data_IF_702192768152
#
_entry.id   IF_702192768152
#
_cell.length_a   1.000
_cell.length_b   1.000
_cell.length_c   1.000
_cell.angle_alpha   90.00
_cell.angle_beta   90.00
_cell.angle_gamma   90.00
#
_symmetry.space_group_name_H-M   'P 1'
#
loop_
_entity.id
_entity.type
_entity.pdbx_description
1 polymer ?
#
# COMPACT_ATOMS: atom_id res chain seq x y z
N UNK A 1 28.71 37.49 -29.33
CA UNK A 1 29.82 37.51 -28.27
C UNK A 1 29.63 37.91 -26.92
N UNK A 2 28.63 37.45 -26.16
CA UNK A 2 28.79 35.68 -25.19
C UNK A 2 27.27 35.65 -24.82
N UNK A 3 26.50 34.55 -25.04
CA UNK A 3 25.52 34.22 -23.92
C UNK A 3 25.34 33.40 -23.48
N UNK A 4 26.29 32.89 -22.20
CA UNK A 4 26.85 32.30 -21.33
C UNK A 4 26.50 32.46 -19.41
N UNK A 5 25.45 32.85 -19.35
CA UNK A 5 25.29 33.18 -17.97
C UNK A 5 24.08 33.02 -17.56
N UNK A 6 23.05 31.86 -18.09
CA UNK A 6 21.46 31.62 -17.38
C UNK A 6 21.75 30.09 -17.55
N UNK A 7 22.07 29.31 -17.07
CA UNK A 7 22.36 27.83 -16.93
C UNK A 7 22.49 26.98 -16.22
N UNK A 8 22.43 27.16 -14.78
CA UNK A 8 23.29 26.45 -13.96
C UNK A 8 21.87 26.62 -12.47
N UNK A 9 20.55 26.91 -12.59
CA UNK A 9 19.59 27.28 -11.38
C UNK A 9 18.59 26.17 -11.71
N UNK A 10 18.56 25.88 -12.84
CA UNK A 10 16.98 25.17 -12.53
C UNK A 10 16.92 23.04 -12.97
N UNK A 11 17.89 22.75 -12.01
CA UNK A 11 18.00 21.41 -12.19
C UNK A 11 18.29 20.61 -10.33
N UNK A 12 17.12 20.77 -9.82
CA UNK A 12 16.83 19.76 -8.88
C UNK A 12 15.28 19.87 -8.85
N UNK A 13 14.89 19.60 -9.51
CA UNK A 13 12.68 20.10 -9.14
C UNK A 13 12.52 18.14 -9.36
N UNK A 14 13.15 17.43 -9.93
CA UNK A 14 12.38 16.79 -10.82
C UNK A 14 12.36 15.32 -10.33
N UNK A 15 12.92 15.01 -8.82
CA UNK A 15 12.64 14.10 -7.86
C UNK A 15 11.50 14.31 -6.81
N UNK A 16 10.32 14.22 -7.54
CA UNK A 16 8.81 14.15 -6.98
C UNK A 16 8.45 12.92 -8.22
N UNK A 17 8.84 11.74 -7.48
CA UNK A 17 8.41 10.11 -8.07
C UNK A 17 7.15 10.21 -7.76
N UNK A 18 6.29 10.14 -8.48
CA UNK A 18 4.80 9.43 -8.42
C UNK A 18 5.35 8.03 -7.33
N UNK A 19 5.15 7.96 -6.38
CA UNK A 19 4.69 6.63 -5.95
C UNK A 19 3.52 6.12 -5.57
N UNK A 20 3.66 5.16 -6.83
CA UNK A 20 2.58 4.75 -6.40
C UNK A 20 2.33 3.45 -5.31
N UNK A 21 1.11 3.23 -4.58
CA UNK A 21 0.71 2.06 -3.65
C UNK A 21 0.02 1.17 -3.93
N UNK A 22 0.33 0.13 -3.98
CA UNK A 22 -0.75 -1.40 -4.30
C UNK A 22 -1.87 -1.75 -3.15
N UNK A 23 -2.77 -1.88 -3.63
CA UNK A 23 -3.79 -1.88 -2.72
C UNK A 23 -4.95 -3.04 -3.11
N UNK A 24 -5.43 -4.17 -2.78
CA UNK A 24 -6.31 -4.78 -2.37
C UNK A 24 -7.62 -4.10 -2.91
N UNK A 25 -8.71 -3.80 -4.12
CA UNK A 25 -9.66 -3.56 -3.88
C UNK A 25 -10.96 -4.20 -4.52
N UNK A 26 -12.01 -4.15 -3.94
CA UNK A 26 -13.09 -4.47 -4.84
C UNK A 26 -14.33 -3.52 -4.38
N UNK A 27 -15.26 -3.18 -5.63
CA UNK A 27 -16.01 -2.35 -5.81
C UNK A 27 -17.17 -2.81 -4.82
N UNK A 28 -18.18 -1.73 -4.03
CA UNK A 28 -19.50 -1.66 -3.69
C UNK A 28 -19.32 -2.57 -1.88
N UNK A 29 -18.03 -2.85 -1.26
CA UNK A 29 -17.77 -3.75 0.11
C UNK A 29 -17.78 -2.63 0.73
N UNK A 30 -18.25 -2.61 2.03
CA UNK A 30 -18.04 -2.15 3.34
C UNK A 30 -16.42 -2.38 3.70
N UNK A 31 -16.10 -1.38 4.51
CA UNK A 31 -14.91 -0.96 5.03
C UNK A 31 -14.84 -1.81 6.15
N UNK A 32 -16.00 -2.58 7.06
CA UNK A 32 -16.22 -3.45 7.56
C UNK A 32 -15.86 -4.86 7.23
N UNK A 33 -16.58 -4.96 5.86
CA UNK A 33 -15.96 -6.68 5.25
C UNK A 33 -14.83 -6.66 5.04
N UNK A 34 -14.22 -6.23 3.90
CA UNK A 34 -12.65 -5.07 3.14
C UNK A 34 -11.98 -6.07 5.16
N UNK A 35 -11.60 -5.21 6.10
CA UNK A 35 -11.14 -5.68 7.85
C UNK A 35 -11.12 -6.73 7.61
N UNK A 36 -12.39 -7.59 7.50
CA UNK A 36 -12.44 -8.91 7.90
C UNK A 36 -12.09 -9.93 6.41
N UNK A 37 -11.93 -9.73 5.90
CA UNK A 37 -11.46 -10.35 4.73
C UNK A 37 -10.17 -10.57 4.79
N UNK A 38 -9.70 -9.01 5.02
CA UNK A 38 -8.01 -9.08 5.01
C UNK A 38 -7.40 -9.98 6.14
N UNK A 39 -8.16 -10.10 7.27
CA UNK A 39 -7.49 -10.05 8.24
C UNK A 39 -7.97 -11.69 8.67
N UNK A 40 -9.01 -12.45 8.16
CA UNK A 40 -9.79 -13.65 7.48
C UNK A 40 -8.51 -14.16 6.69
N UNK A 41 -8.26 -13.58 5.45
CA UNK A 41 -6.98 -14.14 4.60
C UNK A 41 -5.59 -14.25 5.31
N UNK A 42 -4.92 -13.14 6.15
CA UNK A 42 -3.86 -13.44 6.66
C UNK A 42 -3.67 -14.18 7.93
N UNK A 43 -4.62 -14.33 9.09
CA UNK A 43 -4.92 -15.64 9.35
C UNK A 43 -4.91 -16.83 8.93
N UNK A 44 -5.45 -16.84 7.35
CA UNK A 44 -5.48 -18.37 7.07
C UNK A 44 -4.06 -18.80 6.40
N UNK A 45 -3.60 -17.75 5.80
CA UNK A 45 -2.57 -17.80 5.23
C UNK A 45 -0.91 -18.08 6.14
N UNK A 46 -1.07 -17.36 7.42
CA UNK A 46 -0.28 -18.08 8.40
C UNK A 46 -0.22 -19.16 9.00
N UNK A 47 -1.75 -19.81 9.15
CA UNK A 47 -2.06 -21.02 9.54
C UNK A 47 -1.63 -22.47 8.67
N UNK A 48 -1.97 -22.08 7.21
CA UNK A 48 -1.59 -23.06 6.25
C UNK A 48 -0.11 -22.86 5.59
N UNK A 49 0.31 -21.71 6.00
CA UNK A 49 1.93 -21.71 5.51
C UNK A 49 3.04 -21.41 6.69
N UNK A 50 2.94 -22.39 7.75
CA UNK A 50 3.70 -21.86 9.38
C UNK A 50 5.44 -21.17 8.62
N UNK A 51 5.64 -20.30 9.84
CA UNK A 51 6.92 -19.88 9.92
C UNK A 51 7.91 -20.69 9.89
N UNK A 52 8.92 -20.89 8.79
CA UNK A 52 9.96 -21.68 8.73
C UNK A 52 11.02 -20.77 9.33
N UNK A 53 11.62 -20.33 10.67
CA UNK A 53 12.69 -19.34 10.76
C UNK A 53 13.77 -20.41 11.35
N UNK A 54 15.08 -20.11 9.50
CA UNK A 54 15.83 -20.89 9.96
C UNK A 54 17.23 -19.76 10.07
N UNK A 55 18.33 -20.93 11.11
CA UNK A 55 19.31 -19.56 11.78
C UNK A 55 20.72 -20.19 10.07
N UNK A 56 21.72 -19.09 9.95
CA UNK A 56 22.54 -18.87 9.22
C UNK A 56 23.80 -18.02 9.32
N UNK A 57 24.98 -18.53 8.65
CA UNK A 57 25.49 -17.41 8.81
C UNK A 57 26.85 -16.86 7.84
N UNK A 58 27.04 -15.54 7.54
CA UNK A 58 27.45 -15.33 6.08
C UNK A 58 28.63 -14.09 6.89
N UNK A 59 29.92 -14.12 6.27
CA UNK A 59 30.81 -13.42 6.23
C UNK A 59 30.63 -11.95 6.67
N UNK A 60 29.80 -11.58 6.37
CA UNK A 60 29.77 -9.64 6.48
C UNK A 60 28.40 -9.38 7.39
N UNK A 61 27.61 -10.44 8.13
CA UNK A 61 26.02 -10.19 8.60
C UNK A 61 26.07 -10.71 9.73
N UNK A 62 27.02 -12.00 10.04
CA UNK A 62 27.28 -12.53 11.27
C UNK A 62 26.45 -13.85 11.27
N UNK A 63 25.78 -14.39 12.31
CA UNK A 63 24.77 -15.44 12.76
C UNK A 63 23.49 -14.40 12.24
N UNK A 64 22.30 -14.54 11.44
CA UNK A 64 21.58 -14.23 11.37
C UNK A 64 19.65 -15.60 10.97
N UNK A 65 18.81 -15.49 11.81
CA UNK A 65 17.12 -16.10 11.22
C UNK A 65 16.73 -15.57 9.92
N UNK A 66 16.25 -16.34 9.19
CA UNK A 66 15.55 -16.28 8.32
C UNK A 66 13.92 -16.62 7.91
N UNK A 67 12.73 -16.33 8.25
CA UNK A 67 11.78 -17.30 7.58
C UNK A 67 11.71 -17.49 6.36
N UNK A 68 11.87 -18.72 5.99
CA UNK A 68 11.96 -19.07 4.46
C UNK A 68 11.18 -19.32 4.13
N UNK A 69 9.79 -19.28 4.57
CA UNK A 69 8.27 -19.26 4.04
C UNK A 69 7.83 -18.62 3.93
N UNK A 70 8.51 -16.75 4.76
CA UNK A 70 7.46 -15.42 4.34
C UNK A 70 6.89 -15.49 2.97
N UNK A 71 7.52 -15.34 2.24
CA UNK A 71 7.13 -15.17 0.52
C UNK A 71 5.86 -15.80 0.07
N UNK A 72 6.11 -17.38 0.40
CA UNK A 72 4.73 -18.40 0.21
C UNK A 72 3.74 -17.80 0.87
N UNK A 73 3.93 -17.51 2.44
CA UNK A 73 2.82 -16.78 3.24
C UNK A 73 1.66 -15.28 2.28
N UNK A 74 2.91 -14.59 1.66
CA UNK A 74 2.53 -13.57 0.90
C UNK A 74 1.92 -14.23 0.11
N UNK A 75 1.89 -14.59 -0.89
CA UNK A 75 1.59 -15.47 -2.30
C UNK A 75 -0.18 -16.16 -1.76
N UNK A 76 -0.28 -16.72 -0.54
CA UNK A 76 -1.41 -16.96 -0.22
C UNK A 76 -2.21 -16.50 0.40
N UNK A 77 -1.68 -15.02 1.01
CA UNK A 77 -2.33 -13.97 1.28
C UNK A 77 -3.13 -13.37 0.30
N UNK A 78 -2.57 -13.50 -1.27
CA UNK A 78 -3.13 -12.78 -2.12
C UNK A 78 -3.62 -14.18 -2.93
N UNK A 79 -3.32 -14.83 -3.14
CA UNK A 79 -4.81 -16.00 -3.74
C UNK A 79 -5.90 -15.97 -2.89
N UNK A 80 -6.19 -16.06 -1.16
CA UNK A 80 -6.86 -15.68 -0.58
C UNK A 80 -7.88 -14.87 -0.83
N UNK A 81 -7.15 -13.43 -0.99
CA UNK A 81 -7.75 -12.31 -1.50
C UNK A 81 -8.61 -11.84 -2.67
N UNK A 82 -8.03 -12.79 -3.80
CA UNK A 82 -8.15 -12.96 -5.21
C UNK A 82 -9.43 -13.83 -5.38
N UNK A 83 -9.18 -15.09 -4.70
CA UNK A 83 -10.97 -16.02 -4.09
C UNK A 83 -11.86 -14.93 -3.83
N UNK A 84 -12.04 -14.02 -2.38
CA UNK A 84 -12.66 -12.87 -2.51
C UNK A 84 -12.66 -12.15 -3.35
N UNK A 85 -12.45 -12.37 -4.71
CA UNK A 85 -13.15 -11.35 -5.59
C UNK A 85 -12.26 -9.70 -5.42
N UNK A 86 -11.10 -9.94 -4.72
CA UNK A 86 -10.18 -8.36 -4.61
C UNK A 86 -9.49 -8.29 -5.86
N UNK A 87 -8.75 -7.28 -6.46
CA UNK A 87 -7.73 -7.10 -7.35
C UNK A 87 -6.84 -6.55 -6.77
N UNK A 88 -5.53 -6.33 -6.91
CA UNK A 88 -4.40 -5.68 -6.78
C UNK A 88 -4.06 -4.77 -7.52
N UNK A 89 -4.43 -3.51 -7.28
CA UNK A 89 -4.48 -2.35 -8.23
C UNK A 89 -3.69 -1.44 -7.67
N UNK A 90 -2.32 -0.92 -8.88
CA UNK A 90 -1.68 0.49 -8.09
C UNK A 90 -2.22 1.38 -7.95
N UNK A 91 -2.20 2.75 -7.07
CA UNK A 91 -2.92 3.69 -6.69
C UNK A 91 -1.96 4.80 -6.93
N UNK A 92 -2.25 5.91 -7.43
CA UNK A 92 -1.57 7.43 -7.50
C UNK A 92 -1.81 7.75 -6.46
N UNK A 93 -0.72 8.82 -5.81
CA UNK A 93 -0.87 9.35 -4.39
C UNK A 93 -2.15 10.56 -5.14
N UNK A 94 -2.35 11.41 -3.78
CA UNK A 94 -3.69 12.13 -3.89
C UNK A 94 -2.59 13.67 -4.16
N UNK A 95 -3.42 14.41 -4.94
CA UNK A 95 -3.21 15.63 -5.59
C UNK A 95 -3.97 16.81 -5.50
N UNK A 96 -3.39 17.97 -5.17
CA UNK A 96 -4.76 19.20 -5.46
C UNK A 96 -5.71 18.75 -4.14
N UNK A 97 -6.71 19.18 -4.55
CA UNK A 97 -8.11 19.69 -3.45
C UNK A 97 -8.21 18.16 -3.07
N UNK A 98 -7.74 16.89 -3.91
CA UNK A 98 -8.16 15.14 -3.67
C UNK A 98 -7.08 15.06 -2.35
N UNK A 99 -5.82 15.48 -2.38
CA UNK A 99 -4.95 15.38 -1.24
C UNK A 99 -5.54 15.69 0.05
N UNK A 100 -5.79 17.31 0.22
CA UNK A 100 -6.86 18.33 1.07
C UNK A 100 -7.39 17.16 1.90
N UNK A 101 -8.59 16.92 0.90
CA UNK A 101 -9.74 15.81 1.07
C UNK A 101 -9.10 14.77 1.74
N UNK A 102 -8.82 14.02 1.29
CA UNK A 102 -7.59 12.56 1.58
C UNK A 102 -7.39 12.90 2.71
N UNK A 103 -6.42 13.81 3.26
CA UNK A 103 -5.68 13.85 4.38
C UNK A 103 -6.71 13.99 5.25
N UNK A 104 -7.59 14.47 5.16
CA UNK A 104 -8.83 15.38 6.49
C UNK A 104 -9.50 14.17 6.89
N UNK A 105 -9.54 13.09 5.57
CA UNK A 105 -10.44 11.76 6.35
C UNK A 105 -9.64 10.61 6.92
N UNK A 106 -8.18 10.49 6.61
CA UNK A 106 -7.41 9.86 6.55
C UNK A 106 -7.59 9.93 8.31
N UNK A 107 -7.08 11.45 8.83
CA UNK A 107 -7.15 11.45 10.46
C UNK A 107 -8.34 11.08 11.26
N UNK A 108 -9.29 10.72 10.83
CA UNK A 108 -10.66 10.30 10.93
C UNK A 108 -10.77 8.71 11.21
N UNK A 109 -11.56 8.26 12.32
CA UNK A 109 -11.87 6.63 12.41
C UNK A 109 -12.63 6.69 11.16
N UNK A 110 -12.27 5.37 10.43
CA UNK A 110 -12.63 4.92 9.34
C UNK A 110 -14.02 4.34 9.35
N UNK A 111 -15.03 4.93 8.76
CA UNK A 111 -16.39 4.57 8.75
C UNK A 111 -16.37 3.18 8.27
N UNK A 112 -16.73 2.18 9.19
CA UNK A 112 -17.18 1.07 8.85
C UNK A 112 -18.10 0.45 7.66
N UNK A 113 -19.27 1.35 8.08
CA UNK A 113 -20.37 1.29 7.01
C UNK A 113 -20.15 1.83 5.85
N UNK A 114 -19.40 2.61 5.02
CA UNK A 114 -18.84 3.20 4.15
C UNK A 114 -18.62 2.09 3.34
N UNK A 115 -18.97 2.29 2.12
CA UNK A 115 -19.07 1.63 0.78
C UNK A 115 -17.49 1.77 0.11
N UNK A 116 -16.89 1.26 -0.28
CA UNK A 116 -15.14 1.42 -0.96
C UNK A 116 -16.44 1.48 -2.45
N UNK A 117 -15.49 2.59 -3.02
CA UNK A 117 -15.73 2.98 -4.59
C UNK A 117 -14.72 3.50 -5.22
N UNK A 118 -13.93 2.25 -5.69
CA UNK A 118 -13.00 2.65 -6.91
C UNK A 118 -13.39 3.29 -7.99
N UNK A 119 -12.68 4.41 -8.42
CA UNK A 119 -12.41 5.32 -10.03
C UNK A 119 -11.27 6.28 -10.17
N UNK A 120 -11.27 6.87 -11.45
CA UNK A 120 -10.16 8.12 -11.43
C UNK A 120 -9.77 9.06 -10.27
N UNK A 121 -11.06 8.97 -9.65
CA UNK A 121 -10.12 9.92 -8.29
C UNK A 121 -10.02 9.05 -7.16
N UNK A 122 -9.79 7.99 -7.20
CA UNK A 122 -8.85 7.22 -6.11
C UNK A 122 -8.02 7.45 -6.15
N UNK A 123 -7.43 7.60 -4.78
CA UNK A 123 -5.48 8.10 -4.63
C UNK A 123 -5.30 7.52 -3.40
N UNK A 124 -4.04 7.44 -3.12
CA UNK A 124 -4.02 7.21 -1.70
C UNK A 124 -3.12 8.45 -0.93
N UNK A 125 -2.98 8.54 0.42
CA UNK A 125 -2.24 9.45 1.15
C UNK A 125 -1.74 8.71 2.29
N UNK A 126 -0.77 8.79 3.50
CA UNK A 126 -0.30 8.13 4.11
C UNK A 126 -0.75 8.72 5.33
N UNK A 127 -1.09 8.24 6.02
CA UNK A 127 -2.03 8.57 7.68
C UNK A 127 -0.65 9.22 8.84
N UNK A 128 -0.90 9.58 9.60
CA UNK A 128 0.36 10.21 10.59
C UNK A 128 0.84 9.12 11.46
N UNK A 129 0.33 7.72 11.56
CA UNK A 129 1.22 6.27 11.83
C UNK A 129 1.98 6.21 10.77
N UNK A 130 1.99 6.75 9.62
CA UNK A 130 2.95 5.98 8.47
C UNK A 130 1.95 5.11 7.61
N UNK A 131 0.90 4.37 8.48
CA UNK A 131 0.43 3.58 6.90
C UNK A 131 -0.53 4.21 5.92
N UNK A 132 -0.54 3.60 5.13
CA UNK A 132 -1.68 4.08 3.55
C UNK A 132 -2.69 4.31 4.37
N UNK A 133 -3.62 5.11 3.35
CA UNK A 133 -4.78 5.25 3.23
C UNK A 133 -5.64 5.31 1.83
N UNK A 134 -6.09 4.50 1.77
CA UNK A 134 -7.42 4.40 0.18
C UNK A 134 -8.23 5.15 0.57
N UNK A 135 -8.26 6.28 -0.04
CA UNK A 135 -9.09 7.28 -0.47
C UNK A 135 -10.06 7.06 -1.63
N UNK A 136 -11.38 6.23 -1.66
CA UNK A 136 -12.29 6.22 -1.90
C UNK A 136 -13.01 7.38 -2.46
N UNK A 137 -13.39 7.32 -4.12
CA UNK A 137 -14.35 8.59 -4.42
C UNK A 137 -15.46 8.23 -3.82
N UNK A 138 -16.19 9.71 -3.31
CA UNK A 138 -17.23 9.32 -3.04
C UNK A 138 -18.25 9.44 -4.51
#
# INVERSE_FOLDING_TARGET
MRLITLAIVVAPLLIAGCVDQEFFVRQNVTYDRYERDFVGCATRATQEVPTNTQVGWMPYVGVYSADTNAALRGKNFELCMRDRGYQKVKMPYCQGDKLKAATAQAKRPQDRGRKMTINKASCWVGKPDGSPYLFSGA
#
